data_IF_863058092594
#
_entry.id   IF_863058092594
#
_cell.length_a   1.000
_cell.length_b   1.000
_cell.length_c   1.000
_cell.angle_alpha   90.00
_cell.angle_beta   90.00
_cell.angle_gamma   90.00
#
_symmetry.space_group_name_H-M   'P 1'
#
loop_
_entity.id
_entity.type
_entity.pdbx_description
1 polymer ?
#
# COMPACT_ATOMS: atom_id res chain seq x y z
N UNK A 1 -23.89 18.97 8.89
CA UNK A 1 -22.56 19.00 8.39
C UNK A 1 -21.73 18.46 9.52
N UNK A 2 -21.09 17.05 9.65
CA UNK A 2 -20.49 16.79 10.69
C UNK A 2 -19.02 17.34 10.93
N UNK A 3 -18.13 17.59 11.93
CA UNK A 3 -16.66 18.07 12.62
C UNK A 3 -16.12 16.60 12.65
N UNK A 4 -16.81 15.66 13.29
CA UNK A 4 -15.73 14.60 13.30
C UNK A 4 -16.42 13.50 13.47
N UNK A 5 -16.65 12.22 13.03
CA UNK A 5 -17.02 10.71 13.23
C UNK A 5 -15.66 10.20 13.68
N UNK A 6 -15.80 9.39 13.92
CA UNK A 6 -15.66 8.11 14.46
C UNK A 6 -15.69 6.95 15.03
N UNK A 7 -15.32 5.70 14.50
CA UNK A 7 -15.87 4.43 14.65
C UNK A 7 -14.98 3.63 15.12
N UNK A 8 -15.21 2.47 15.73
CA UNK A 8 -14.15 1.27 16.39
C UNK A 8 -14.17 0.02 15.79
N UNK A 9 -14.05 -0.72 15.20
CA UNK A 9 -14.27 -2.28 14.83
C UNK A 9 -13.67 -3.22 15.42
N UNK A 10 -14.30 -4.43 15.74
CA UNK A 10 -13.55 -5.60 16.25
C UNK A 10 -13.75 -6.62 15.02
N UNK A 11 -12.81 -7.20 14.77
CA UNK A 11 -12.50 -8.07 13.41
C UNK A 11 -12.75 -9.55 14.51
N UNK A 12 -12.71 -9.85 15.92
CA UNK A 12 -12.59 -11.03 16.99
C UNK A 12 -11.01 -11.14 17.40
N UNK A 13 -10.56 -12.00 18.73
CA UNK A 13 -9.08 -12.49 18.20
C UNK A 13 -8.12 -10.94 18.84
N UNK A 14 -9.11 -9.75 19.26
CA UNK A 14 -8.27 -8.64 20.12
C UNK A 14 -7.93 -7.90 18.41
N UNK A 15 -8.19 -8.11 17.58
CA UNK A 15 -8.35 -7.12 16.00
C UNK A 15 -8.73 -6.40 16.32
N UNK A 16 -8.47 -5.20 15.79
CA UNK A 16 -8.93 -3.68 15.93
C UNK A 16 -8.92 -3.30 14.43
N UNK A 17 -10.17 -2.33 14.48
CA UNK A 17 -10.43 -1.33 13.05
C UNK A 17 -10.58 -0.03 13.73
N UNK A 18 -9.65 1.36 13.96
CA UNK A 18 -10.34 2.60 14.48
C UNK A 18 -10.19 3.16 12.60
N UNK A 19 -11.34 4.16 12.62
CA UNK A 19 -11.85 5.23 11.26
C UNK A 19 -11.89 6.37 11.98
N UNK A 20 -11.29 7.41 11.55
CA UNK A 20 -11.57 8.47 11.91
C UNK A 20 -11.49 10.03 10.89
N UNK A 21 -12.84 10.51 10.70
CA UNK A 21 -12.89 11.34 10.12
C UNK A 21 -12.98 12.63 10.20
N UNK A 22 -12.35 13.49 10.29
CA UNK A 22 -12.65 15.00 10.62
C UNK A 22 -12.35 16.20 9.36
N UNK A 23 -13.62 17.21 9.75
CA UNK A 23 -13.54 17.94 8.79
C UNK A 23 -13.63 19.54 9.10
N UNK A 24 -12.58 20.24 8.43
CA UNK A 24 -11.71 21.44 8.68
C UNK A 24 -12.81 22.55 8.05
N UNK A 25 -13.60 23.12 8.09
CA UNK A 25 -14.45 24.21 7.50
C UNK A 25 -13.42 25.53 7.37
N UNK A 26 -12.54 25.94 8.05
CA UNK A 26 -11.79 26.95 7.42
C UNK A 26 -10.88 26.58 5.84
N UNK A 27 -10.71 25.42 5.05
CA UNK A 27 -10.07 25.40 4.40
C UNK A 27 -11.11 24.03 3.65
N UNK A 28 -11.79 24.01 4.11
CA UNK A 28 -12.83 22.97 3.42
C UNK A 28 -12.33 21.65 3.09
N UNK A 29 -11.33 21.13 3.76
CA UNK A 29 -10.49 19.84 3.65
C UNK A 29 -11.30 19.08 4.77
N UNK A 30 -11.25 17.63 4.58
CA UNK A 30 -11.70 16.25 5.41
C UNK A 30 -10.22 15.64 5.54
N UNK A 31 -10.28 15.09 6.70
CA UNK A 31 -8.88 14.03 7.04
C UNK A 31 -9.48 12.72 7.83
N UNK A 32 -9.19 11.92 7.03
CA UNK A 32 -9.54 10.31 7.07
C UNK A 32 -8.47 9.70 7.20
N UNK A 33 -8.60 8.98 8.58
CA UNK A 33 -7.47 8.25 9.26
C UNK A 33 -7.80 6.94 9.61
N UNK A 34 -7.32 5.71 8.93
CA UNK A 34 -7.83 4.53 9.47
C UNK A 34 -6.42 3.45 9.94
N UNK A 35 -6.79 2.84 10.98
CA UNK A 35 -5.92 2.07 11.30
C UNK A 35 -6.45 1.06 11.87
N UNK A 36 -5.40 -0.57 11.24
CA UNK A 36 -5.58 -1.88 11.62
C UNK A 36 -4.56 -2.63 11.58
N UNK A 37 -5.28 -3.67 12.48
CA UNK A 37 -3.87 -4.87 13.27
C UNK A 37 -4.37 -6.13 12.25
N UNK A 38 -5.04 -5.92 11.28
CA UNK A 38 -5.54 -6.83 10.47
C UNK A 38 -5.95 -6.55 8.81
N UNK A 39 -5.15 -6.09 8.49
CA UNK A 39 -5.33 -5.33 7.14
C UNK A 39 -5.88 -6.28 6.20
N UNK A 40 -6.24 -7.86 5.77
CA UNK A 40 -6.69 -8.90 5.03
C UNK A 40 -8.30 -8.35 5.08
N UNK A 41 -9.26 -8.31 5.71
CA UNK A 41 -10.60 -8.16 5.35
C UNK A 41 -10.69 -6.68 4.28
N UNK A 42 -9.79 -5.49 4.66
CA UNK A 42 -10.28 -4.48 4.28
C UNK A 42 -9.34 -4.28 2.85
N UNK A 43 -8.53 -5.30 2.06
CA UNK A 43 -7.80 -5.17 1.08
C UNK A 43 -7.78 -6.41 0.32
N UNK A 44 -7.99 -7.27 0.58
CA UNK A 44 -8.60 -8.71 0.36
C UNK A 44 -9.37 -8.60 -1.42
N UNK A 45 -10.48 -7.30 -1.90
CA UNK A 45 -10.68 -7.05 -2.97
C UNK A 45 -9.95 -7.04 -3.74
N UNK A 46 -8.97 -6.35 -3.42
CA UNK A 46 -7.80 -5.93 -4.44
C UNK A 46 -6.77 -7.01 -4.94
N UNK A 47 -6.45 -7.55 -5.84
CA UNK A 47 -5.67 -8.68 -6.56
C UNK A 47 -4.38 -8.89 -6.04
N UNK A 48 -3.37 -7.16 -6.02
CA UNK A 48 -2.30 -7.55 -5.54
C UNK A 48 -2.24 -8.28 -3.93
N UNK A 49 -3.18 -7.32 -3.07
CA UNK A 49 -3.80 -7.80 -1.77
C UNK A 49 -4.31 -8.87 -1.58
N UNK A 50 -4.50 -9.94 -2.14
CA UNK A 50 -5.25 -11.31 -2.19
C UNK A 50 -4.12 -12.29 -1.57
N UNK A 51 -4.09 -12.69 -0.33
CA UNK A 51 -3.00 -13.88 0.20
C UNK A 51 -2.36 -12.76 1.11
N UNK A 52 -2.69 -11.78 1.46
CA UNK A 52 -1.85 -10.56 2.59
C UNK A 52 -2.11 -11.37 3.50
N UNK A 53 -1.53 -11.53 4.63
CA UNK A 53 -1.40 -12.56 6.06
C UNK A 53 -0.81 -11.28 6.77
N UNK A 54 -1.11 -11.29 8.02
CA UNK A 54 -0.84 -10.25 9.23
C UNK A 54 -0.54 -8.79 8.46
N UNK A 55 0.31 -8.16 9.60
CA UNK A 55 0.56 -6.59 9.52
C UNK A 55 -0.31 -5.55 9.86
N UNK A 56 0.26 -4.39 10.36
CA UNK A 56 -0.47 -3.59 10.49
C UNK A 56 -0.48 -2.16 9.49
N UNK A 57 -2.04 -1.91 9.18
CA UNK A 57 -2.30 -0.88 8.20
C UNK A 57 -2.55 0.19 8.95
N UNK A 58 -1.70 1.44 8.24
CA UNK A 58 -2.04 2.71 8.83
C UNK A 58 -2.51 3.29 7.37
N UNK A 59 -3.72 3.94 7.40
CA UNK A 59 -4.49 5.32 5.73
C UNK A 59 -4.53 6.26 6.48
N UNK A 60 -4.16 7.35 5.64
CA UNK A 60 -4.15 8.89 6.06
C UNK A 60 -4.74 9.20 4.78
N UNK A 61 -5.76 10.23 4.45
CA UNK A 61 -6.21 10.84 3.49
C UNK A 61 -6.45 12.07 3.60
N UNK A 62 -5.97 13.16 2.80
CA UNK A 62 -6.70 14.61 2.87
C UNK A 62 -7.16 14.76 1.64
N UNK A 63 -8.61 15.10 1.61
CA UNK A 63 -9.75 14.96 0.94
C UNK A 63 -10.07 16.70 0.83
N UNK A 64 -10.32 16.94 -0.63
CA UNK A 64 -10.56 18.42 -1.33
C UNK A 64 -11.87 18.08 -1.71
N UNK A 65 -12.55 19.00 -2.55
CA UNK A 65 -13.77 18.85 -3.12
C UNK A 65 -13.22 18.25 -4.51
N UNK A 66 -12.41 18.40 -5.46
CA UNK A 66 -12.00 17.81 -6.50
C UNK A 66 -10.85 16.88 -6.58
N UNK A 67 -10.08 16.51 -5.64
CA UNK A 67 -8.59 16.24 -5.28
C UNK A 67 -8.54 15.34 -4.01
N UNK A 68 -7.65 14.84 -4.08
CA UNK A 68 -7.44 13.83 -2.66
C UNK A 68 -5.95 13.51 -2.87
N UNK A 69 -4.62 13.57 -1.57
CA UNK A 69 -3.62 12.89 -1.49
C UNK A 69 -4.15 11.63 -0.37
N UNK A 70 -3.54 11.00 -0.68
CA UNK A 70 -3.72 9.76 0.41
C UNK A 70 -1.99 9.09 0.24
N UNK A 71 -2.10 8.34 2.04
CA UNK A 71 -0.78 7.19 1.79
C UNK A 71 -1.30 6.24 2.65
N UNK A 72 -0.89 5.07 2.22
CA UNK A 72 -0.76 3.84 2.97
C UNK A 72 0.24 3.18 3.35
N UNK A 73 0.23 2.61 4.88
CA UNK A 73 1.40 2.12 5.20
C UNK A 73 0.56 0.54 5.75
N UNK A 74 1.52 -0.90 5.18
CA UNK A 74 1.49 -1.51 5.73
C UNK A 74 2.83 -2.13 6.32
N UNK A 75 3.05 -2.44 7.79
CA UNK A 75 4.09 -3.08 8.15
C UNK A 75 4.04 -4.13 8.43
N UNK A 76 5.16 -5.30 8.65
CA UNK A 76 5.15 -6.52 9.27
C UNK A 76 4.26 -7.72 8.31
N UNK A 77 4.41 -7.80 6.77
CA UNK A 77 3.31 -9.05 6.35
C UNK A 77 3.70 -9.66 5.20
N UNK A 78 3.07 -10.58 5.18
CA UNK A 78 3.40 -11.64 3.78
C UNK A 78 2.52 -11.24 2.89
N UNK A 79 2.60 -11.74 1.68
CA UNK A 79 2.20 -12.12 0.59
C UNK A 79 1.84 -13.64 0.26
N UNK A 80 1.10 -14.42 0.33
CA UNK A 80 1.25 -16.10 0.42
C UNK A 80 0.13 -16.15 -0.53
N UNK A 81 -0.02 -17.06 -2.33
CA UNK A 81 -0.98 -17.43 -2.71
C UNK A 81 -1.55 -15.49 -3.44
N UNK A 82 -0.76 -15.02 -3.75
CA UNK A 82 -1.12 -13.76 -3.91
C UNK A 82 -1.20 -13.50 -5.55
N UNK A 83 -2.43 -13.60 -6.21
CA UNK A 83 -1.72 -13.68 -7.67
C UNK A 83 -1.46 -12.78 -8.76
N UNK A 84 -1.66 -11.31 -7.84
CA UNK A 84 -1.27 -9.98 -8.79
C UNK A 84 0.54 -10.15 -8.51
N UNK A 85 1.12 -10.59 -7.21
CA UNK A 85 2.32 -10.39 -6.62
C UNK A 85 3.00 -11.41 -7.94
N UNK A 86 2.36 -12.81 -8.27
CA UNK A 86 3.15 -14.00 -8.54
C UNK A 86 3.75 -13.69 -9.60
N UNK A 87 2.12 -13.06 -10.62
CA UNK A 87 2.04 -12.71 -11.82
C UNK A 87 3.31 -11.60 -12.39
N UNK A 88 3.82 -10.61 -11.47
CA UNK A 88 4.38 -9.70 -11.61
C UNK A 88 6.02 -10.01 -11.61
N UNK A 89 6.04 -10.95 -10.37
CA UNK A 89 7.68 -11.88 -10.51
C UNK A 89 7.62 -12.45 -11.94
N UNK A 90 6.75 -13.15 -12.28
CA UNK A 90 6.88 -13.93 -13.44
C UNK A 90 7.36 -13.24 -14.60
N UNK A 91 6.27 -12.14 -14.91
CA UNK A 91 6.55 -11.29 -15.89
C UNK A 91 8.04 -10.85 -15.70
N UNK A 92 8.85 -10.26 -14.91
CA UNK A 92 10.18 -9.89 -14.27
C UNK A 92 11.01 -10.92 -14.35
N UNK A 93 10.90 -12.05 -14.52
CA UNK A 93 11.99 -13.10 -14.96
C UNK A 93 12.15 -13.46 -14.20
N UNK A 94 11.37 -13.34 -12.38
CA UNK A 94 11.92 -14.01 -10.98
C UNK A 94 10.81 -14.80 -10.73
N UNK A 95 11.37 -16.50 -11.71
CA UNK A 95 10.29 -17.57 -11.24
C UNK A 95 10.59 -18.13 -9.70
N UNK A 96 11.64 -18.39 -9.38
CA UNK A 96 12.04 -18.70 -7.72
C UNK A 96 11.23 -18.05 -7.19
N UNK A 97 11.40 -16.82 -7.04
CA UNK A 97 10.31 -15.44 -6.36
C UNK A 97 8.85 -16.03 -5.98
N UNK A 98 8.73 -16.14 -7.61
CA UNK A 98 6.92 -16.61 -7.80
C UNK A 98 6.69 -17.72 -7.09
N UNK A 99 7.54 -18.98 -7.05
CA UNK A 99 7.64 -20.22 -6.82
C UNK A 99 7.41 -20.26 -5.14
N UNK A 100 8.39 -18.80 -4.62
CA UNK A 100 7.67 -19.01 -3.00
C UNK A 100 6.60 -17.85 -2.73
N UNK A 101 6.23 -17.25 -4.19
CA UNK A 101 5.23 -16.40 -3.18
C UNK A 101 3.52 -17.60 -3.51
N UNK A 102 3.84 -18.52 -3.69
CA UNK A 102 2.63 -19.21 -4.24
C UNK A 102 3.22 -20.40 -3.01
N UNK A 103 4.01 -20.75 -2.62
CA UNK A 103 4.32 -21.66 -1.17
C UNK A 103 4.66 -20.50 0.17
N UNK A 104 5.53 -20.40 0.65
CA UNK A 104 5.30 -20.05 1.84
C UNK A 104 5.49 -18.43 1.99
N UNK A 105 4.92 -18.23 0.80
CA UNK A 105 4.68 -16.27 0.62
C UNK A 105 6.01 -15.53 0.60
N UNK A 106 5.66 -13.97 0.29
CA UNK A 106 6.89 -13.01 0.52
C UNK A 106 6.10 -12.26 1.95
N UNK A 107 8.12 -12.52 2.54
CA UNK A 107 7.82 -11.37 3.39
C UNK A 107 8.36 -9.96 3.23
N UNK A 108 7.30 -8.82 3.82
CA UNK A 108 7.93 -7.66 3.87
C UNK A 108 7.93 -6.77 5.11
N UNK A 109 8.73 -6.17 5.01
CA UNK A 109 9.31 -5.49 6.53
C UNK A 109 7.96 -4.12 6.37
N UNK A 110 8.20 -3.69 5.30
CA UNK A 110 7.21 -2.19 5.26
C UNK A 110 6.65 -1.82 3.62
N UNK A 111 6.01 -1.21 3.59
CA UNK A 111 5.18 -1.08 2.11
C UNK A 111 4.38 0.43 2.46
N UNK A 112 4.68 1.40 1.46
CA UNK A 112 3.91 2.31 1.53
C UNK A 112 3.76 3.01 0.10
N UNK A 113 2.27 3.39 0.12
CA UNK A 113 1.84 3.95 -1.28
C UNK A 113 1.20 4.89 -1.42
N UNK A 114 1.93 6.07 -1.92
CA UNK A 114 1.58 7.82 -1.99
C UNK A 114 0.62 7.18 -2.86
N UNK A 115 -0.32 7.93 -2.89
CA UNK A 115 -1.69 8.03 -4.14
C UNK A 115 -2.21 9.97 -4.51
N UNK A 116 -2.40 10.29 -5.12
CA UNK A 116 -3.05 11.60 -5.60
C UNK A 116 -3.89 11.18 -6.60
N UNK A 117 -5.25 11.80 -6.44
CA UNK A 117 -6.25 11.98 -7.35
C UNK A 117 -6.82 12.99 -7.41
N UNK A 118 -6.91 13.89 -8.65
CA UNK A 118 -7.58 14.83 -9.47
C UNK A 118 -8.51 14.76 -10.36
N UNK A 119 -9.59 15.09 -10.23
CA UNK A 119 -10.43 14.98 -10.84
C UNK A 119 -10.73 13.59 -12.00
N UNK A 120 -10.56 12.54 -10.96
CA UNK A 120 -10.84 11.07 -11.64
C UNK A 120 -9.23 10.79 -11.94
N UNK A 121 -8.38 11.86 -12.34
CA UNK A 121 -7.68 10.99 -12.64
C UNK A 121 -6.23 10.29 -11.21
N UNK A 122 -6.60 9.23 -11.02
CA UNK A 122 -6.03 8.71 -9.63
C UNK A 122 -4.50 8.41 -10.34
N UNK A 123 -3.62 8.60 -9.50
CA UNK A 123 -2.09 8.38 -9.65
C UNK A 123 -1.54 7.53 -8.40
N UNK A 124 -0.49 6.61 -8.65
CA UNK A 124 0.07 5.91 -7.84
C UNK A 124 1.33 7.46 -7.74
N UNK A 125 1.57 7.79 -7.34
CA UNK A 125 3.09 8.93 -7.27
C UNK A 125 3.93 8.35 -6.78
N UNK A 126 3.96 7.28 -6.24
CA UNK A 126 5.14 6.33 -5.64
C UNK A 126 4.26 5.37 -4.57
N UNK A 127 4.79 3.62 -4.80
CA UNK A 127 4.59 2.96 -3.60
C UNK A 127 6.70 2.42 -3.71
N UNK A 128 6.84 1.79 -2.79
CA UNK A 128 7.83 0.95 -2.30
C UNK A 128 7.23 -0.24 -0.87
N UNK A 129 7.94 -1.22 -1.55
CA UNK A 129 8.20 -2.42 -0.23
C UNK A 129 9.00 -2.39 -0.43
N UNK A 130 9.47 -2.97 0.86
CA UNK A 130 10.66 -3.92 1.11
C UNK A 130 10.96 -4.90 2.47
N UNK A 131 11.71 -5.78 1.43
CA UNK A 131 11.50 -7.39 2.31
C UNK A 131 13.03 -7.98 1.82
N UNK A 132 12.84 -9.34 2.98
CA UNK A 132 14.52 -9.45 3.12
C UNK A 132 14.54 -10.24 1.90
N UNK A 133 13.81 -10.96 0.90
CA UNK A 133 14.21 -11.62 -0.56
C UNK A 133 13.90 -10.75 -1.79
N UNK A 134 12.87 -9.68 -1.80
CA UNK A 134 12.59 -8.74 -2.89
C UNK A 134 12.24 -7.66 -2.41
N UNK A 135 12.60 -6.35 -3.29
CA UNK A 135 11.88 -5.01 -2.34
C UNK A 135 11.55 -4.13 -4.12
N UNK A 136 10.25 -3.98 -4.03
CA UNK A 136 9.54 -3.34 -4.89
C UNK A 136 9.25 -1.52 -4.94
N UNK A 137 10.30 -0.82 -6.81
CA UNK A 137 9.50 0.15 -6.26
C UNK A 137 8.36 0.26 -7.80
N UNK A 138 7.59 0.97 -7.16
CA UNK A 138 5.97 1.75 -8.53
C UNK A 138 6.11 2.57 -8.51
N UNK A 139 5.36 3.02 -9.97
CA UNK A 139 4.42 4.92 -10.05
C UNK A 139 3.52 4.17 -11.18
N UNK A 140 2.81 5.11 -10.89
CA UNK A 140 1.24 4.93 -12.69
C UNK A 140 0.42 6.09 -12.35
N UNK A 141 -0.53 5.66 -13.37
CA UNK A 141 -1.52 6.23 -13.11
C UNK A 141 -2.80 5.15 -13.50
N UNK A 142 -4.31 6.07 -13.26
CA UNK A 142 -5.55 5.54 -13.63
C UNK A 142 -6.12 6.35 -14.08
N UNK A 143 -6.73 6.66 -15.29
CA UNK A 143 -7.62 7.21 -15.80
C UNK A 143 -9.25 6.86 -15.83
N UNK A 144 -9.98 8.40 -15.94
CA UNK A 144 -12.15 7.37 -15.38
C UNK A 144 -12.23 6.70 -16.80
N UNK A 145 -11.73 6.59 -17.89
CA UNK A 145 -11.75 5.92 -19.23
C UNK A 145 -11.48 4.13 -18.95
N UNK A 146 -10.43 3.57 -17.65
CA UNK A 146 -10.05 2.30 -17.50
C UNK A 146 -8.44 2.55 -18.24
N UNK A 147 -8.24 3.38 -18.77
CA UNK A 147 -6.78 3.01 -18.92
C UNK A 147 -5.47 3.62 -17.62
N UNK A 148 -5.01 1.96 -17.82
CA UNK A 148 -3.88 2.25 -16.60
C UNK A 148 -2.62 1.91 -16.96
N UNK A 149 -1.58 2.68 -16.46
CA UNK A 149 -0.09 2.53 -16.84
C UNK A 149 0.66 2.58 -15.61
N UNK A 150 1.12 1.63 -15.43
CA UNK A 150 2.23 1.36 -14.36
C UNK A 150 3.38 0.68 -14.58
N UNK A 151 4.63 1.43 -14.11
CA UNK A 151 6.25 1.18 -14.22
C UNK A 151 6.62 1.33 -13.10
N UNK A 152 7.45 0.37 -13.21
CA UNK A 152 8.41 -0.29 -12.01
C UNK A 152 9.81 -0.91 -11.67
N UNK A 153 10.25 -1.63 -10.24
CA UNK A 153 11.61 -1.75 -10.61
C UNK A 153 11.26 -3.40 -9.31
N UNK A 154 11.82 -4.40 -9.53
CA UNK A 154 11.92 -5.25 -8.76
C UNK A 154 13.38 -5.34 -8.32
N UNK A 155 13.93 -5.79 -6.73
CA UNK A 155 15.24 -5.80 -6.87
C UNK A 155 14.95 -6.73 -5.82
N UNK A 156 15.98 -8.03 -6.13
CA UNK A 156 16.55 -8.74 -5.43
C UNK A 156 17.20 -9.15 -3.85
N UNK A 157 16.86 -9.36 -2.87
CA UNK A 157 18.18 -8.57 -1.77
C UNK A 157 19.14 -8.52 -2.16
N UNK A 158 20.14 -9.54 -2.07
CA UNK A 158 21.42 -9.14 -2.81
C UNK A 158 21.88 -7.97 -3.38
N UNK A 159 20.87 -7.41 -3.75
CA UNK A 159 21.28 -5.81 -4.55
C UNK A 159 20.53 -4.45 -3.76
N UNK A 160 19.85 -4.83 -2.16
CA UNK A 160 19.39 -4.05 -1.47
C UNK A 160 19.53 -3.10 -1.43
N UNK A 161 20.94 -3.25 -0.74
CA UNK A 161 21.94 -2.11 0.32
C UNK A 161 22.34 -0.74 -1.01
N UNK A 162 22.65 -1.30 -2.50
CA UNK A 162 22.84 -0.07 -3.22
C UNK A 162 21.97 0.62 -3.70
N UNK A 163 20.46 0.15 -3.49
CA UNK A 163 19.39 0.63 -3.66
C UNK A 163 18.55 1.88 -2.90
N UNK A 164 18.42 0.87 -1.85
CA UNK A 164 17.96 1.62 0.21
C UNK A 164 18.42 3.21 -0.07
N UNK A 165 20.08 3.69 -0.51
CA UNK A 165 20.90 4.48 -0.28
C UNK A 165 20.28 5.07 -1.07
N UNK A 166 19.53 5.14 -2.45
CA UNK A 166 19.41 6.15 -3.88
C UNK A 166 16.98 6.33 -3.46
N UNK A 167 16.65 5.66 -2.08
CA UNK A 167 15.42 5.95 -1.57
C UNK A 167 14.98 7.24 -1.24
N UNK A 168 14.88 8.81 -1.60
CA UNK A 168 15.03 10.10 -1.25
C UNK A 168 13.90 9.80 0.25
N UNK A 169 13.24 8.76 0.30
CA UNK A 169 12.63 8.74 2.24
C UNK A 169 13.55 7.67 3.09
N UNK A 170 14.14 7.01 2.52
CA UNK A 170 14.69 6.34 3.76
C UNK A 170 16.11 7.15 3.97
N UNK A 171 16.96 7.52 3.11
CA UNK A 171 18.17 8.38 3.47
C UNK A 171 18.11 9.88 4.19
N UNK A 172 16.56 9.89 4.81
CA UNK A 172 16.25 11.27 6.22
C UNK A 172 16.16 10.09 7.10
N UNK A 173 16.20 8.67 7.57
CA UNK A 173 16.29 7.81 8.33
C UNK A 173 17.19 8.01 9.24
N UNK A 174 18.64 7.97 8.72
CA UNK A 174 19.42 7.17 9.29
C UNK A 174 20.62 8.40 9.72
#
# INVERSE_FOLDING_TARGET
KFVKISSKGDFGDNNFLDISMKSDKSNKKKYLEVYSDLPQPLLSEYDFFKGLSGGILTFSSVIEEKSSTSKLIIDNFKLINAPGAVKLLSLADFGGLADLAEGDGLSFEKMEINLSNNSGLLKLDELYAVGPSISVIMEGYKENNGLTSLKGTLIPAKNLNKFLSKIPVIGKII
#
